data_IF_747542439432
#
_entry.id   IF_747542439432
#
_cell.length_a   1.000
_cell.length_b   1.000
_cell.length_c   1.000
_cell.angle_alpha   90.00
_cell.angle_beta   90.00
_cell.angle_gamma   90.00
#
_symmetry.space_group_name_H-M   'P 1'
#
loop_
_entity.id
_entity.type
_entity.pdbx_description
1 polymer ?
#
# COMPACT_ATOMS: atom_id res chain seq x y z
N UNK A 1 4.37 12.09 3.45
CA UNK A 1 2.78 13.08 2.83
C UNK A 1 1.67 12.11 2.88
N UNK A 2 1.45 10.91 2.18
CA UNK A 2 0.22 10.46 2.19
C UNK A 2 -0.72 10.33 3.67
N UNK A 3 -0.26 10.07 4.81
CA UNK A 3 -0.87 10.32 5.84
C UNK A 3 -1.42 11.56 6.05
N UNK A 4 -0.48 12.95 6.09
CA UNK A 4 -1.40 14.06 6.22
C UNK A 4 -2.44 14.45 4.78
N UNK A 5 -2.30 14.19 4.13
CA UNK A 5 -3.58 13.65 2.97
C UNK A 5 -5.10 12.57 3.31
N UNK A 6 -4.50 11.62 3.83
CA UNK A 6 -5.37 10.84 4.44
C UNK A 6 -6.42 11.52 5.88
N UNK A 7 -5.95 12.18 6.47
CA UNK A 7 -6.17 12.67 7.67
C UNK A 7 -6.75 14.34 7.76
N UNK A 8 -6.74 14.71 6.36
CA UNK A 8 -7.46 16.10 6.02
C UNK A 8 -9.12 15.63 5.82
N UNK A 9 -8.63 14.31 5.16
CA UNK A 9 -9.82 13.75 3.72
C UNK A 9 -10.72 12.87 5.27
N UNK A 10 -10.57 13.18 6.21
CA UNK A 10 -11.21 12.28 7.65
C UNK A 10 -10.96 10.54 7.62
N UNK A 11 -10.01 10.22 6.54
CA UNK A 11 -9.54 8.77 6.90
C UNK A 11 -8.54 8.44 7.47
N UNK A 12 -8.81 7.40 8.24
CA UNK A 12 -8.10 6.91 9.08
C UNK A 12 -6.76 5.61 8.70
N UNK A 13 -5.65 5.87 8.77
CA UNK A 13 -5.06 4.83 8.61
C UNK A 13 -4.13 3.73 9.36
N UNK A 14 -4.27 2.31 9.18
CA UNK A 14 -3.97 1.55 10.04
C UNK A 14 -2.76 1.20 9.44
N UNK A 15 -2.06 0.70 10.57
CA UNK A 15 -0.54 -0.45 10.14
C UNK A 15 -0.73 -1.58 10.40
N UNK A 16 0.02 -2.38 9.81
CA UNK A 16 0.24 -4.08 10.05
C UNK A 16 0.99 -3.43 11.63
N UNK A 17 1.52 -4.64 12.21
CA UNK A 17 2.08 -4.92 13.62
C UNK A 17 3.50 -5.43 13.08
N UNK A 18 4.34 -5.09 13.42
CA UNK A 18 6.04 -5.53 12.81
C UNK A 18 6.33 -5.19 11.61
N UNK A 19 6.00 -4.07 11.56
CA UNK A 19 6.34 -3.25 10.32
C UNK A 19 7.81 -3.53 9.54
N UNK A 20 8.68 -3.80 10.97
CA UNK A 20 10.27 -3.57 10.02
C UNK A 20 10.48 -5.26 9.98
N UNK A 21 9.88 -6.10 9.89
CA UNK A 21 9.96 -7.72 9.59
C UNK A 21 9.44 -8.11 8.38
N UNK A 22 8.30 -6.98 7.60
CA UNK A 22 7.45 -7.21 6.76
C UNK A 22 8.15 -6.41 5.16
N UNK A 23 7.97 -7.29 4.29
CA UNK A 23 8.64 -6.81 2.94
C UNK A 23 7.78 -7.00 1.97
N UNK A 24 7.61 -5.83 0.32
CA UNK A 24 7.21 -6.89 -0.30
C UNK A 24 8.25 -8.01 -1.54
N UNK A 25 9.25 -8.14 -0.62
CA UNK A 25 9.83 -9.03 -1.57
C UNK A 25 11.20 -7.93 -2.12
N UNK A 26 10.78 -7.08 -2.80
CA UNK A 26 11.57 -6.48 -4.34
C UNK A 26 12.84 -6.12 -4.02
N UNK A 27 13.32 -6.19 -3.29
CA UNK A 27 15.11 -6.11 -2.87
C UNK A 27 15.94 -7.57 -2.91
N UNK A 28 15.30 -8.08 -2.37
CA UNK A 28 15.37 -9.66 -2.64
C UNK A 28 15.25 -10.24 -4.30
N UNK A 29 14.23 -10.15 -4.45
CA UNK A 29 13.98 -10.50 -5.93
C UNK A 29 15.17 -9.33 -6.81
N UNK A 30 15.66 -7.99 -6.61
CA UNK A 30 16.69 -7.35 -7.28
C UNK A 30 17.78 -8.05 -7.08
N UNK A 31 18.18 -8.49 -6.06
CA UNK A 31 19.59 -9.10 -5.86
C UNK A 31 19.51 -10.61 -6.17
N UNK A 32 18.26 -11.57 -7.02
CA UNK A 32 18.52 -12.53 -7.39
C UNK A 32 17.80 -13.89 -6.52
N UNK A 33 17.66 -13.20 -5.31
CA UNK A 33 16.85 -14.20 -4.27
C UNK A 33 15.66 -14.28 -4.64
N UNK A 34 14.76 -15.47 -5.39
CA UNK A 34 13.74 -15.46 -5.87
C UNK A 34 12.93 -16.04 -4.48
N UNK A 35 13.57 -17.48 -3.56
CA UNK A 35 12.88 -17.75 -2.48
C UNK A 35 12.87 -17.33 -1.40
N UNK A 36 13.92 -15.95 -0.76
CA UNK A 36 13.75 -15.07 -0.04
C UNK A 36 12.07 -14.24 -0.68
N UNK A 37 12.31 -13.75 -1.37
CA UNK A 37 11.25 -12.45 -2.01
C UNK A 37 9.88 -12.87 -1.98
N UNK A 38 10.12 -14.25 -2.40
CA UNK A 38 8.29 -14.78 -2.58
C UNK A 38 7.87 -14.91 -1.20
N UNK A 39 8.85 -15.59 -0.22
CA UNK A 39 8.73 -16.03 1.45
C UNK A 39 8.12 -14.54 2.17
N UNK A 40 8.61 -13.91 1.87
CA UNK A 40 8.65 -11.85 2.00
C UNK A 40 7.17 -11.69 1.64
N UNK A 41 7.01 -11.62 0.51
CA UNK A 41 5.97 -11.48 0.28
C UNK A 41 4.86 -12.04 0.41
N UNK A 42 4.73 -13.80 0.41
CA UNK A 42 3.60 -14.28 1.78
C UNK A 42 3.76 -13.71 3.16
N UNK A 43 5.00 -13.28 3.82
CA UNK A 43 4.84 -12.92 5.11
C UNK A 43 3.91 -11.39 5.33
N UNK A 44 3.55 -10.55 4.13
CA UNK A 44 3.12 -9.64 3.57
C UNK A 44 1.96 -9.37 3.54
N UNK A 45 1.34 -10.26 2.42
CA UNK A 45 0.19 -10.98 1.96
C UNK A 45 -0.86 -11.23 3.01
N UNK A 46 -0.62 -12.23 4.05
CA UNK A 46 -1.05 -12.88 5.26
C UNK A 46 -1.74 -11.86 6.36
N UNK A 47 0.08 -11.03 6.13
CA UNK A 47 -0.76 -9.82 7.75
C UNK A 47 -1.63 -9.11 6.89
N UNK A 48 -1.22 -8.58 5.70
CA UNK A 48 -2.39 -7.50 4.97
C UNK A 48 -3.80 -8.15 4.87
N UNK A 49 -3.84 -9.57 4.55
CA UNK A 49 -5.09 -10.37 3.83
C UNK A 49 -6.18 -9.84 6.06
N UNK A 50 -5.08 -10.58 6.26
CA UNK A 50 -5.64 -10.19 8.51
C UNK A 50 -6.31 -9.07 8.77
N UNK A 51 -5.55 -8.11 8.34
CA UNK A 51 -5.17 -6.65 8.69
C UNK A 51 -6.60 -6.03 8.04
N UNK A 52 -6.52 -6.01 6.65
CA UNK A 52 -7.83 -6.00 5.61
C UNK A 52 -9.16 -6.81 5.86
N UNK A 53 -9.45 -7.59 6.87
CA UNK A 53 -10.51 -8.04 6.89
C UNK A 53 -10.60 -8.96 5.14
N UNK A 54 -9.73 -9.65 5.00
CA UNK A 54 -9.83 -9.98 3.60
C UNK A 54 -10.10 -9.41 2.08
N UNK A 55 -9.65 -8.17 2.09
CA UNK A 55 -9.63 -7.05 1.79
C UNK A 55 -11.10 -5.81 1.66
N UNK A 56 -11.72 -6.18 2.68
CA UNK A 56 -12.82 -4.94 2.93
C UNK A 56 -12.07 -3.45 3.36
N UNK A 57 -10.98 -3.55 3.63
CA UNK A 57 -10.33 -2.07 3.62
C UNK A 57 -9.18 -2.42 3.04
N UNK A 58 -9.32 -0.96 2.23
CA UNK A 58 -8.33 -0.83 1.04
C UNK A 58 -7.10 -0.36 1.35
N UNK A 59 -5.83 -1.80 0.76
CA UNK A 59 -4.76 -1.48 0.94
C UNK A 59 -3.97 -0.54 0.15
N UNK A 60 -3.31 0.04 0.82
CA UNK A 60 -2.49 1.05 -0.09
C UNK A 60 -0.86 0.99 0.41
N UNK A 61 -0.26 0.87 -0.58
CA UNK A 61 1.67 1.19 -0.85
C UNK A 61 1.76 3.03 -1.00
N UNK A 62 2.98 3.46 -0.04
CA UNK A 62 3.48 4.81 -0.54
C UNK A 62 4.89 4.51 -1.42
N UNK A 63 4.92 3.38 -2.05
CA UNK A 63 6.14 3.20 -2.87
C UNK A 63 5.27 2.32 -3.68
N UNK A 64 5.62 2.65 -5.26
CA UNK A 64 4.90 2.38 -6.20
C UNK A 64 5.57 0.94 -6.31
N UNK A 65 7.03 0.82 -7.01
CA UNK A 65 7.46 -0.60 -6.30
C UNK A 65 6.75 -1.55 -5.37
N UNK A 66 6.65 -0.91 -4.67
CA UNK A 66 5.73 -2.23 -3.59
C UNK A 66 4.68 -2.59 -3.59
N UNK A 67 4.06 -1.54 -4.20
CA UNK A 67 2.37 -1.78 -5.07
C UNK A 67 2.22 -2.90 -5.88
N UNK A 68 2.79 -1.95 -7.06
CA UNK A 68 3.30 -3.01 -8.45
C UNK A 68 4.06 -4.61 -8.28
N UNK A 69 4.66 -4.51 -7.37
CA UNK A 69 5.72 -6.11 -6.95
C UNK A 69 4.41 -6.93 -6.11
N UNK A 70 3.60 -6.06 -5.30
CA UNK A 70 2.71 -7.13 -4.43
C UNK A 70 1.65 -7.40 -5.45
N UNK A 71 0.86 -6.57 -5.83
CA UNK A 71 -0.16 -7.17 -6.80
C UNK A 71 0.54 -7.58 -8.30
N UNK A 72 1.43 -8.51 -7.70
CA UNK A 72 2.03 -9.13 -9.23
C UNK A 72 2.23 -10.36 -8.66
N UNK A 73 2.73 -10.67 -6.93
CA UNK A 73 2.51 -11.69 -6.23
C UNK A 73 1.53 -11.77 -5.39
N UNK A 74 0.89 -11.54 -5.41
CA UNK A 74 -0.36 -11.39 -4.26
C UNK A 74 -0.81 -12.64 -4.45
N UNK A 75 -1.34 -13.73 -4.10
CA UNK A 75 -2.53 -14.79 -4.20
C UNK A 75 -3.96 -14.56 -4.16
N UNK A 76 -4.31 -13.30 -3.41
CA UNK A 76 -5.72 -13.33 -2.75
C UNK A 76 -6.41 -12.60 -3.58
N UNK A 77 -7.77 -12.29 -3.46
CA UNK A 77 -8.68 -11.28 -4.37
C UNK A 77 -8.63 -9.74 -3.99
N UNK A 78 -7.79 -9.38 -2.78
CA UNK A 78 -7.44 -8.22 -2.85
C UNK A 78 -6.35 -7.41 -3.64
N UNK A 79 -6.21 -6.02 -4.44
CA UNK A 79 -5.32 -5.52 -5.12
C UNK A 79 -4.60 -4.50 -4.23
N UNK A 80 -3.50 -4.10 -3.60
CA UNK A 80 -3.08 -2.95 -3.35
C UNK A 80 -3.82 -2.15 -4.20
N UNK A 81 -3.63 -0.40 -3.57
CA UNK A 81 -3.38 0.67 -4.89
C UNK A 81 -1.89 1.36 -4.47
N UNK A 82 -1.16 2.23 -4.97
CA UNK A 82 -0.70 3.06 -5.28
C UNK A 82 -1.52 4.03 -4.55
N UNK A 83 -0.64 5.10 -4.00
CA UNK A 83 -0.82 6.15 -3.54
C UNK A 83 -1.32 7.57 -3.81
N UNK A 84 -0.83 7.68 -4.98
CA UNK A 84 -1.55 8.46 -6.42
C UNK A 84 -2.75 7.63 -6.60
N UNK A 85 -2.98 6.57 -7.02
CA UNK A 85 -3.99 6.01 -7.32
C UNK A 85 -5.05 5.68 -6.10
N UNK A 86 -5.26 5.49 -5.30
CA UNK A 86 -5.76 5.92 -4.09
C UNK A 86 -6.08 7.18 -3.57
N UNK A 87 -5.22 8.31 -3.90
CA UNK A 87 -5.63 9.55 -3.66
C UNK A 87 -6.80 10.15 -4.63
N UNK A 88 -6.33 9.75 -6.25
CA UNK A 88 -6.97 9.87 -6.95
C UNK A 88 -8.49 9.56 -7.16
N UNK A 89 -8.78 8.16 -6.81
CA UNK A 89 -10.10 7.79 -6.50
C UNK A 89 -11.00 8.28 -5.16
N UNK A 90 -10.49 7.99 -4.17
CA UNK A 90 -11.10 7.68 -2.89
C UNK A 90 -10.73 9.20 -2.56
N UNK A 91 -9.52 9.68 -2.61
CA UNK A 91 -9.72 11.13 -1.32
C UNK A 91 -9.70 12.50 -2.35
N UNK A 92 -9.70 12.42 -3.60
CA UNK A 92 -10.26 13.99 -4.00
C UNK A 92 -11.10 13.97 -3.71
N UNK A 93 -12.38 13.37 -3.82
CA UNK A 93 -14.00 13.22 -3.24
C UNK A 93 -14.13 14.30 -2.36
N UNK A 94 -13.36 14.04 -1.39
CA UNK A 94 -13.44 14.04 0.26
C UNK A 94 -12.55 15.42 0.84
N UNK A 95 -11.56 15.73 -0.34
CA UNK A 95 -10.87 17.56 -0.13
C UNK A 95 -11.61 18.51 -0.86
N UNK A 96 -11.47 19.57 -0.38
CA UNK A 96 -11.58 20.94 -0.67
C UNK A 96 -10.34 21.10 -1.14
N UNK A 97 -10.10 21.53 -2.71
CA UNK A 97 -9.36 21.73 -3.23
C UNK A 97 -9.14 23.02 -3.68
N UNK A 98 -8.31 24.21 -2.92
CA UNK A 98 -8.30 25.14 -2.86
C UNK A 98 -6.76 25.82 -3.89
N UNK A 99 -7.13 26.30 -5.37
CA UNK A 99 -6.26 26.77 -5.90
C UNK A 99 -5.45 28.06 -5.37
N UNK A 100 -3.91 27.64 -5.31
CA UNK A 100 -2.80 28.40 -5.28
C UNK A 100 -2.38 28.91 -5.89
N UNK A 101 -1.98 30.41 -6.13
CA UNK A 101 -1.45 31.12 -7.11
C UNK A 101 0.52 30.63 -6.72
N UNK A 102 0.89 29.83 -6.98
CA UNK A 102 2.05 29.49 -6.95
C UNK A 102 3.12 30.74 -8.19
N UNK A 103 4.35 31.16 -8.32
CA UNK A 103 5.04 31.86 -9.36
C UNK A 103 5.28 30.57 -10.30
#
# INVERSE_FOLDING_TARGET
MFHSICQKAGIEVILPQDLDALCCGKPYASMGDKDLAKQKSLELELALKQLSEDGQIPIVFDASPCALESSSQFSGQFKPFDSCEFVAKEVMERLELNAINEP
#
